data_IF_716006860345
#
_entry.id   IF_716006860345
#
_cell.length_a   1.000
_cell.length_b   1.000
_cell.length_c   1.000
_cell.angle_alpha   90.00
_cell.angle_beta   90.00
_cell.angle_gamma   90.00
#
_symmetry.space_group_name_H-M   'P 1'
#
loop_
_entity.id
_entity.type
_entity.pdbx_description
1 polymer ?
#
# COMPACT_ATOMS: atom_id res chain seq x y z
N UNK A 1 1.55 -6.25 21.57
CA UNK A 1 1.37 -6.14 19.97
C UNK A 1 1.51 -5.07 19.39
N UNK A 2 3.03 -5.28 18.60
CA UNK A 2 3.26 -3.95 17.86
C UNK A 2 2.11 -4.60 16.40
N UNK A 3 1.32 -3.10 16.16
CA UNK A 3 0.09 -3.26 15.09
C UNK A 3 0.77 -3.23 13.90
N UNK A 4 1.37 -3.94 13.09
CA UNK A 4 1.30 -3.15 11.90
C UNK A 4 0.02 -2.87 11.45
N UNK A 5 0.27 -1.00 11.53
CA UNK A 5 -1.39 -0.92 10.11
C UNK A 5 -1.28 -1.22 9.25
N UNK A 6 -2.04 -1.33 8.79
CA UNK A 6 -2.65 -1.72 7.35
C UNK A 6 -2.70 -0.64 6.02
N UNK A 7 -2.59 -0.77 4.82
CA UNK A 7 -2.49 0.03 4.13
C UNK A 7 -3.88 1.17 3.84
N UNK A 8 -4.75 0.47 4.12
CA UNK A 8 -5.94 1.22 4.67
C UNK A 8 -6.44 2.23 5.42
N UNK A 9 -5.09 2.21 6.56
CA UNK A 9 -5.05 2.67 7.80
C UNK A 9 -3.87 3.98 7.80
N UNK A 10 -4.01 3.92 6.59
CA UNK A 10 -2.63 5.18 6.03
C UNK A 10 -3.13 6.36 5.14
N UNK A 11 -2.75 7.48 5.63
CA UNK A 11 -3.13 9.05 5.07
C UNK A 11 -2.44 9.17 4.20
N UNK A 12 -2.89 9.70 3.50
CA UNK A 12 -2.24 10.74 2.11
C UNK A 12 -0.92 11.14 2.28
N UNK A 13 0.05 10.89 2.22
CA UNK A 13 1.07 11.47 1.68
C UNK A 13 2.31 10.63 2.90
N UNK A 14 1.83 9.86 3.43
CA UNK A 14 2.52 8.80 4.21
C UNK A 14 3.20 8.32 3.48
N UNK A 15 4.48 7.47 4.19
CA UNK A 15 5.20 6.83 3.33
C UNK A 15 5.50 5.44 4.06
N UNK A 16 4.95 4.41 3.60
CA UNK A 16 5.25 3.05 3.84
C UNK A 16 5.78 2.12 3.36
N UNK A 17 6.48 0.86 4.30
CA UNK A 17 7.06 0.13 3.63
C UNK A 17 5.97 -1.31 3.65
N UNK A 18 5.83 -2.00 2.31
CA UNK A 18 4.92 -3.42 2.37
C UNK A 18 5.75 -4.41 3.16
N UNK A 19 4.87 -4.53 4.20
CA UNK A 19 5.63 -5.91 4.83
C UNK A 19 5.46 -7.32 4.19
N UNK A 20 3.75 -7.37 3.91
CA UNK A 20 2.83 -8.84 3.83
C UNK A 20 2.10 -8.04 2.73
N UNK A 21 2.02 -9.13 1.47
CA UNK A 21 1.05 -8.75 0.49
C UNK A 21 0.02 -9.67 1.00
N UNK A 22 -1.38 -10.26 0.35
CA UNK A 22 -2.56 -11.06 0.56
C UNK A 22 -1.59 -11.97 -1.15
N UNK A 23 -2.09 -13.29 -0.70
CA UNK A 23 -1.88 -14.09 -2.01
C UNK A 23 -2.77 -15.05 -2.38
N UNK A 24 -3.92 -14.54 -1.71
CA UNK A 24 -5.26 -15.30 -1.96
C UNK A 24 -6.03 -15.03 -3.48
N UNK A 25 -5.45 -13.78 -4.21
CA UNK A 25 -5.80 -13.26 -5.48
C UNK A 25 -4.75 -13.53 -6.53
N UNK A 26 -4.23 -14.36 -7.27
CA UNK A 26 -2.99 -14.52 -8.31
C UNK A 26 -3.20 -13.35 -9.23
N UNK A 27 -4.95 -13.11 -9.72
CA UNK A 27 -4.20 -11.87 -10.13
C UNK A 27 -4.02 -9.88 -10.04
N UNK A 28 -4.15 -9.81 -8.82
CA UNK A 28 -3.59 -9.26 -7.84
C UNK A 28 -2.67 -9.50 -7.93
N UNK A 29 -1.90 -10.15 -7.37
CA UNK A 29 -0.16 -10.49 -7.41
C UNK A 29 0.92 -10.33 -8.51
N UNK A 30 0.14 -11.16 -9.64
CA UNK A 30 0.59 -10.37 -10.93
C UNK A 30 0.42 -8.44 -11.27
N UNK A 31 -0.56 -7.92 -11.20
CA UNK A 31 -0.72 -6.18 -10.83
C UNK A 31 0.67 -6.06 -10.54
N UNK A 32 0.10 -6.60 -8.73
CA UNK A 32 1.55 -5.83 -8.37
C UNK A 32 2.89 -6.18 -8.59
N UNK A 33 3.25 -7.27 -8.98
CA UNK A 33 4.14 -7.67 -9.66
C UNK A 33 4.73 -6.74 -10.76
N UNK A 34 3.58 -6.62 -11.67
CA UNK A 34 3.91 -5.70 -12.76
C UNK A 34 4.20 -4.23 -12.73
N UNK A 35 3.87 -4.19 -11.58
CA UNK A 35 4.14 -2.49 -11.25
C UNK A 35 5.18 -2.66 -9.81
N UNK A 36 6.03 -3.76 -9.84
CA UNK A 36 6.56 -3.90 -8.98
C UNK A 36 6.90 -3.78 -7.81
N UNK A 37 5.38 -3.72 -7.14
CA UNK A 37 4.86 -3.48 -5.64
C UNK A 37 5.14 -5.30 -5.10
N UNK A 38 6.46 -5.36 -4.15
CA UNK A 38 6.88 -6.27 -3.85
C UNK A 38 6.84 -6.29 -2.52
N UNK A 39 6.76 -7.44 -1.46
CA UNK A 39 7.09 -6.70 -0.05
C UNK A 39 8.50 -6.09 0.33
N UNK A 40 9.25 -5.29 1.09
CA UNK A 40 10.00 -4.99 1.13
C UNK A 40 9.98 -3.15 0.08
N UNK A 41 8.96 -2.99 -0.87
CA UNK A 41 9.13 -2.19 -1.68
C UNK A 41 8.70 -0.80 -0.54
N UNK A 42 9.01 0.34 -0.78
CA UNK A 42 8.49 1.32 -0.16
C UNK A 42 7.31 2.29 -1.55
N UNK A 43 6.16 3.25 -0.61
CA UNK A 43 5.37 3.24 -1.35
C UNK A 43 4.69 4.65 -0.66
N UNK A 44 4.68 5.92 -1.71
CA UNK A 44 3.60 6.99 -1.26
C UNK A 44 2.43 6.60 -1.37
N UNK A 45 1.43 6.63 -0.28
CA UNK A 45 -0.08 6.97 -0.32
C UNK A 45 -0.47 8.15 -1.03
N UNK A 46 -0.60 8.35 -2.14
CA UNK A 46 -0.89 9.67 -3.05
C UNK A 46 -2.74 9.86 -2.84
N UNK A 47 -3.46 9.11 -3.06
CA UNK A 47 -4.84 9.33 -2.37
C UNK A 47 -5.24 8.51 -1.79
N UNK A 48 -6.07 8.47 -1.16
CA UNK A 48 -7.55 7.65 0.14
C UNK A 48 -8.74 8.15 0.15
N UNK A 49 -9.55 7.02 -0.67
CA UNK A 49 -11.37 7.47 -1.16
C UNK A 49 -11.53 6.49 0.34
N UNK A 50 -12.58 7.33 1.40
CA UNK A 50 -13.37 6.73 2.31
C UNK A 50 -14.69 5.34 1.73
N UNK A 51 -14.58 5.43 0.23
CA UNK A 51 -15.54 4.88 -0.69
C UNK A 51 -14.73 3.74 -1.22
N UNK A 52 -13.66 3.58 -0.36
CA UNK A 52 -13.01 2.10 -1.52
C UNK A 52 -11.88 2.25 -2.40
N UNK A 53 -11.40 3.35 -2.40
CA UNK A 53 -10.26 2.77 -3.71
C UNK A 53 -8.91 3.71 -2.36
N UNK A 54 -7.63 3.31 -2.07
CA UNK A 54 -5.87 3.35 -2.19
C UNK A 54 -5.45 3.53 -3.24
N UNK A 55 -4.98 5.11 -3.64
CA UNK A 55 -3.70 4.71 -5.11
C UNK A 55 -2.89 5.33 -4.10
N UNK A 56 -1.52 4.79 -4.41
CA UNK A 56 -0.21 3.99 -3.74
C UNK A 56 0.38 4.87 -4.94
N UNK A 57 2.51 5.31 -4.74
CA UNK A 57 2.92 5.55 -5.81
C UNK A 57 4.41 4.82 -5.38
N UNK A 58 4.78 3.80 -6.02
CA UNK A 58 5.77 3.36 -5.63
C UNK A 58 7.11 3.97 -5.92
N UNK A 59 8.09 4.56 -5.06
CA UNK A 59 9.35 4.88 -5.15
C UNK A 59 10.12 4.63 -6.12
N UNK A 60 10.71 4.71 -7.21
CA UNK A 60 10.93 4.44 -8.39
C UNK A 60 10.50 4.24 -9.84
N UNK A 61 8.43 4.38 -9.39
CA UNK A 61 8.47 3.87 -10.83
C UNK A 61 6.51 5.35 -11.17
N UNK A 62 7.37 5.67 -12.37
CA UNK A 62 5.96 6.68 -12.70
C UNK A 62 4.45 6.72 -12.37
N UNK A 63 4.20 5.42 -12.39
CA UNK A 63 3.04 4.74 -12.38
C UNK A 63 2.05 4.10 -10.95
N UNK A 64 1.30 4.92 -11.13
CA UNK A 64 0.24 4.76 -9.45
C UNK A 64 -0.38 3.02 -9.88
N UNK A 65 -0.51 3.03 -7.97
CA UNK A 65 -0.90 1.42 -7.95
C UNK A 65 -2.28 1.75 -7.45
N UNK A 66 -3.83 1.35 -8.29
CA UNK A 66 -4.70 2.03 -7.36
C UNK A 66 -5.63 0.26 -7.11
N UNK A 67 -5.78 0.22 -5.06
CA UNK A 67 -6.34 -0.73 -4.65
C UNK A 67 -7.53 -0.63 -4.06
N UNK A 68 -8.21 -1.31 -4.13
CA UNK A 68 -9.48 -1.89 -3.08
C UNK A 68 -9.13 -1.27 -1.79
N UNK A 69 -9.92 -0.58 -0.90
CA UNK A 69 -9.78 -0.63 0.23
C UNK A 69 -10.06 -2.04 0.80
N UNK A 70 -10.54 -2.63 0.70
CA UNK A 70 -10.43 -4.10 1.06
C UNK A 70 -9.36 -5.13 0.78
N UNK A 71 -8.64 -4.95 -0.37
CA UNK A 71 -7.14 -5.45 -0.63
C UNK A 71 -6.14 -4.43 0.41
N UNK A 72 -6.14 -3.56 0.54
CA UNK A 72 -5.28 -2.26 1.24
C UNK A 72 -5.17 -2.98 2.34
N UNK A 73 -7.06 -3.10 3.30
CA UNK A 73 -6.96 -3.58 4.98
C UNK A 73 -6.19 -4.84 4.94
N UNK A 74 -5.82 -5.98 4.03
CA UNK A 74 -5.28 -7.00 4.23
C UNK A 74 -3.54 -6.77 3.59
N UNK A 75 -3.22 -5.72 3.22
CA UNK A 75 -1.96 -5.51 3.09
C UNK A 75 -1.25 -5.14 4.59
N UNK A 76 -0.21 -5.39 5.00
CA UNK A 76 0.54 -5.05 5.80
C UNK A 76 1.38 -4.37 5.38
N UNK A 77 1.88 -3.02 5.58
CA UNK A 77 2.66 -1.58 5.66
C UNK A 77 3.35 -1.32 6.88
N UNK A 78 4.41 -0.95 6.90
CA UNK A 78 5.37 -0.70 8.24
C UNK A 78 5.20 1.29 7.89
N UNK A 79 4.89 2.11 8.38
CA UNK A 79 5.15 3.79 8.33
C UNK A 79 6.11 3.83 9.05
N UNK A 80 7.23 4.37 7.62
CA UNK A 80 8.53 4.88 8.01
C UNK A 80 8.35 6.25 8.14
N UNK A 81 7.73 6.90 7.33
CA UNK A 81 7.77 8.61 7.52
C UNK A 81 6.07 8.71 7.94
N UNK A 82 5.86 8.75 9.27
CA UNK A 82 4.21 9.74 9.62
C UNK A 82 4.60 11.08 9.40
N UNK A 83 3.51 11.64 9.33
CA UNK A 83 3.64 13.14 9.38
C UNK A 83 3.38 13.01 10.81
N UNK A 84 4.19 13.14 11.63
CA UNK A 84 4.33 13.15 13.39
C UNK A 84 3.16 14.85 13.73
N UNK A 85 1.95 14.02 13.62
CA UNK A 85 1.11 14.75 14.43
C UNK A 85 0.58 14.57 16.14
#
# INVERSE_FOLDING_TARGET
PQSGETLADQQVGDKVRIERVPDNDPDLLRYLSEHEITPTTVVEIVETTSFGMVTLDPDGTDERVALPEEVARSITAQTLTGASN
#
